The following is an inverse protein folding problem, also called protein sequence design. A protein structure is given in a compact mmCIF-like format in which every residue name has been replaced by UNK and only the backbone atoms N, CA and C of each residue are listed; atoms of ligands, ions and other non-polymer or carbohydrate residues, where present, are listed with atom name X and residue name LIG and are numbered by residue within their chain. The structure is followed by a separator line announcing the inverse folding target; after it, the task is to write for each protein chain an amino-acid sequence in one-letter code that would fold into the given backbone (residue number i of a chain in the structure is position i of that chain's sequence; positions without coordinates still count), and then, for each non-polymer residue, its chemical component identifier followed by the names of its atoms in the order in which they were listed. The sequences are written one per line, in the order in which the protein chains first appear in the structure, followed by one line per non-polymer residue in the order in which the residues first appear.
data_IF_132771241497
#
_entry.id   IF_132771241497
#
_cell.length_a   1.000
_cell.length_b   1.000
_cell.length_c   1.000
_cell.angle_alpha   90.00
_cell.angle_beta   90.00
_cell.angle_gamma   90.00
#
_symmetry.space_group_name_H-M   'P 1'
#
loop_
_entity.id
_entity.type
_entity.pdbx_description
1 polymer ?
#
# COMPACT_ATOMS: atom_id res chain seq x y z
N UNK A 1 43.57 -8.16 34.11
CA UNK A 1 43.78 -7.36 32.69
C UNK A 1 42.29 -7.00 32.12
N UNK A 2 42.30 -5.80 32.15
CA UNK A 2 41.12 -6.01 31.18
C UNK A 2 39.97 -6.21 31.01
N UNK A 3 38.91 -5.78 32.09
CA UNK A 3 37.50 -5.46 31.13
C UNK A 3 37.57 -4.65 30.16
N UNK A 4 36.95 -4.71 29.11
CA UNK A 4 36.95 -4.07 27.98
C UNK A 4 35.52 -2.94 27.78
N UNK A 5 35.79 -2.45 28.91
CA UNK A 5 35.02 -0.75 28.62
C UNK A 5 34.99 -0.44 27.69
N UNK A 6 34.31 -0.46 26.71
CA UNK A 6 33.94 -0.07 25.35
C UNK A 6 32.62 -0.47 24.57
N UNK A 7 32.08 -1.20 24.64
CA UNK A 7 30.72 -1.66 23.94
C UNK A 7 29.46 -0.49 24.31
N UNK A 8 29.64 0.26 23.03
CA UNK A 8 28.82 1.13 23.45
C UNK A 8 27.43 0.90 23.02
N UNK A 9 26.14 1.17 24.32
CA UNK A 9 25.09 0.74 24.02
C UNK A 9 24.46 0.69 22.34
N UNK A 10 24.63 -0.56 21.85
CA UNK A 10 23.57 -0.57 21.22
C UNK A 10 22.07 -0.73 21.23
N UNK A 11 21.63 0.09 20.92
CA UNK A 11 19.89 -0.15 21.68
C UNK A 11 19.80 -1.55 21.13
N UNK A 12 19.04 -2.62 21.95
CA UNK A 12 18.97 -3.92 21.94
C UNK A 12 17.52 -3.94 21.18
N UNK A 13 17.69 -4.78 19.96
CA UNK A 13 16.65 -5.17 18.91
C UNK A 13 15.09 -5.65 19.68
N UNK A 14 14.15 -5.11 19.76
CA UNK A 14 13.26 -6.01 20.55
C UNK A 14 11.69 -5.86 19.75
N UNK A 15 11.32 -6.66 19.89
CA UNK A 15 9.56 -6.90 19.14
C UNK A 15 8.93 -5.68 19.28
N UNK A 16 7.89 -5.28 18.26
CA UNK A 16 6.86 -4.69 17.76
C UNK A 16 5.68 -5.12 19.15
N UNK A 17 5.15 -4.10 19.51
CA UNK A 17 3.69 -4.75 20.36
C UNK A 17 2.68 -4.21 19.44
N UNK A 18 1.26 -4.59 20.19
CA UNK A 18 0.43 -4.56 19.23
C UNK A 18 -0.58 -2.64 19.60
N UNK A 19 0.29 -2.21 20.80
CA UNK A 19 0.14 -0.62 21.02
C UNK A 19 1.01 0.54 20.30
N UNK A 20 2.35 -0.70 19.94
CA UNK A 20 3.22 0.29 19.35
C UNK A 20 3.06 0.25 18.07
N UNK A 21 2.19 -0.72 17.01
CA UNK A 21 1.63 -0.48 15.71
C UNK A 21 -0.05 0.17 15.88
N UNK A 22 -0.61 0.08 16.68
CA UNK A 22 -1.28 1.13 16.33
C UNK A 22 -1.36 2.17 16.85
N UNK A 23 -0.28 3.20 17.64
CA UNK A 23 0.48 4.41 17.83
C UNK A 23 0.90 4.48 16.58
N UNK A 24 1.95 3.29 15.83
CA UNK A 24 2.49 4.02 14.63
C UNK A 24 1.65 4.15 13.68
N UNK A 25 0.57 3.51 13.34
CA UNK A 25 -0.83 3.65 12.28
C UNK A 25 -1.42 5.39 12.81
N UNK A 26 -1.94 5.65 13.40
CA UNK A 26 -2.12 6.80 14.33
C UNK A 26 -1.71 7.66 14.40
N UNK A 27 0.12 7.75 14.17
CA UNK A 27 0.70 8.49 13.77
C UNK A 27 1.02 9.23 11.68
N UNK A 28 0.63 7.69 11.52
CA UNK A 28 0.31 7.89 9.62
C UNK A 28 -1.32 8.58 9.32
N UNK A 29 -1.77 8.70 10.14
CA UNK A 29 -3.51 9.14 9.89
C UNK A 29 -2.70 10.76 10.12
N UNK A 30 -2.60 11.06 11.33
CA UNK A 30 -2.02 12.49 11.87
C UNK A 30 -1.46 13.42 10.95
N UNK A 31 -0.33 12.47 10.43
CA UNK A 31 0.35 13.08 9.49
C UNK A 31 -0.18 12.95 8.04
N UNK A 32 -1.15 12.13 7.96
CA UNK A 32 -1.89 12.32 6.21
C UNK A 32 -2.64 14.02 6.60
N UNK A 33 -3.29 14.04 7.66
CA UNK A 33 -4.16 15.24 7.53
C UNK A 33 -2.79 16.42 7.86
N UNK A 34 -2.34 16.72 8.78
CA UNK A 34 -1.06 17.62 9.02
C UNK A 34 0.19 17.68 7.76
N UNK A 35 -0.10 18.32 6.74
CA UNK A 35 0.93 18.70 5.65
C UNK A 35 2.32 19.25 5.72
N UNK A 36 3.21 18.64 6.46
CA UNK A 36 4.75 18.85 6.54
C UNK A 36 5.13 18.96 5.89
N UNK A 37 5.95 19.33 5.22
CA UNK A 37 7.12 19.03 3.97
C UNK A 37 8.36 18.23 4.27
N UNK A 38 8.13 17.60 5.53
CA UNK A 38 9.47 15.97 6.02
C UNK A 38 8.61 15.62 6.53
N UNK A 39 8.98 13.96 6.82
CA UNK A 39 8.52 13.64 8.10
C UNK A 39 9.59 13.84 9.50
N UNK A 40 10.59 14.61 9.07
CA UNK A 40 11.68 15.11 10.37
C UNK A 40 11.01 16.22 10.73
N UNK A 41 10.05 17.23 10.17
CA UNK A 41 9.39 17.81 11.16
C UNK A 41 8.40 17.96 12.03
N UNK A 42 7.94 15.99 11.90
CA UNK A 42 6.94 15.60 13.14
C UNK A 42 7.65 15.25 14.43
N UNK A 43 8.78 14.14 13.85
CA UNK A 43 9.33 13.05 15.07
C UNK A 43 10.44 13.40 15.67
N UNK A 44 11.41 14.38 15.69
CA UNK A 44 12.76 14.76 16.03
C UNK A 44 12.26 15.84 17.15
N UNK A 45 12.76 15.24 18.51
CA UNK A 45 12.56 15.91 19.78
C UNK A 45 14.16 17.37 20.03
N UNK A 46 13.58 18.26 20.47
CA UNK A 46 14.31 19.69 20.67
C UNK A 46 15.78 19.46 21.11
N UNK A 47 15.88 18.37 21.46
CA UNK A 47 17.15 18.09 22.79
C UNK A 47 18.23 17.66 21.79
N UNK A 48 17.85 16.72 20.76
CA UNK A 48 19.12 15.66 20.27
C UNK A 48 19.43 15.90 18.46
N UNK A 49 20.47 16.83 18.76
CA UNK A 49 20.92 17.19 17.41
C UNK A 49 22.23 17.59 17.76
N UNK A 50 23.66 16.70 18.43
CA UNK A 50 24.45 17.32 18.34
C UNK A 50 25.30 16.65 17.04
N UNK A 51 25.77 17.16 15.83
CA UNK A 51 26.54 16.27 14.49
C UNK A 51 25.43 15.59 13.47
N UNK A 52 25.10 16.32 12.74
CA UNK A 52 25.38 15.60 10.79
C UNK A 52 25.50 17.04 10.33
N UNK A 53 25.95 17.22 9.44
CA UNK A 53 25.89 18.52 8.44
C UNK A 53 24.88 18.44 6.97
N UNK A 54 24.18 17.16 7.18
CA UNK A 54 23.32 17.37 5.69
C UNK A 54 21.51 17.81 6.23
N UNK A 55 21.69 17.52 8.03
CA UNK A 55 19.93 17.51 7.85
C UNK A 55 19.75 18.39 8.91
N UNK A 56 20.63 19.76 8.84
CA UNK A 56 20.26 21.24 9.73
C UNK A 56 19.30 21.75 8.91
N UNK A 57 18.47 21.47 7.82
CA UNK A 57 17.62 22.84 7.40
C UNK A 57 16.10 22.51 8.19
N UNK A 58 15.75 21.65 8.78
CA UNK A 58 14.45 21.02 9.56
C UNK A 58 14.50 20.59 10.72
N UNK A 59 15.20 21.10 11.90
CA UNK A 59 14.98 20.63 13.14
C UNK A 59 14.17 21.26 13.42
N UNK A 60 13.42 20.86 14.59
CA UNK A 60 12.04 21.22 15.29
C UNK A 60 12.70 22.43 16.33
N UNK A 61 13.68 22.77 16.39
CA UNK A 61 14.43 23.68 17.43
C UNK A 61 13.70 25.31 17.14
N UNK A 62 13.23 25.45 16.32
CA UNK A 62 11.83 26.55 16.31
C UNK A 62 10.49 26.28 16.75
N UNK A 63 10.23 26.64 18.18
CA UNK A 63 9.15 26.68 18.87
C UNK A 63 7.90 26.71 17.70
N UNK A 64 8.23 27.56 16.89
CA UNK A 64 7.51 28.45 16.00
C UNK A 64 6.75 27.19 15.08
N UNK A 65 7.42 26.18 14.62
CA UNK A 65 6.84 24.77 13.88
C UNK A 65 6.87 23.68 14.21
N UNK A 66 7.25 23.74 15.60
CA UNK A 66 7.09 21.98 16.37
C UNK A 66 5.47 21.59 16.42
N UNK A 67 5.80 20.43 16.54
CA UNK A 67 4.44 20.20 16.78
C UNK A 67 4.44 18.46 17.44
N UNK A 68 4.56 19.30 19.05
CA UNK A 68 4.89 17.74 20.15
C UNK A 68 3.82 16.87 20.05
N UNK A 69 2.79 16.82 19.60
CA UNK A 69 1.67 15.67 18.98
C UNK A 69 2.17 14.56 18.71
N UNK A 70 3.37 14.64 17.83
CA UNK A 70 4.10 13.38 16.96
C UNK A 70 5.23 12.71 17.57
N UNK A 71 5.68 13.61 18.40
CA UNK A 71 7.07 12.98 19.47
C UNK A 71 6.79 12.33 20.36
N UNK A 72 4.92 12.33 20.98
CA UNK A 72 4.84 11.78 22.35
C UNK A 72 4.69 10.38 22.23
N UNK A 73 3.57 9.99 21.24
CA UNK A 73 3.45 8.67 21.09
C UNK A 73 4.67 7.67 20.91
N UNK A 74 5.73 8.07 19.97
CA UNK A 74 6.59 6.97 19.79
C UNK A 74 7.78 7.84 19.78
N UNK A 75 9.22 7.70 19.62
CA UNK A 75 10.51 8.25 18.95
C UNK A 75 10.34 8.12 17.65
N UNK A 76 11.25 9.08 16.87
CA UNK A 76 11.19 8.80 15.57
C UNK A 76 11.93 7.62 15.20
N UNK A 77 12.86 7.38 16.02
CA UNK A 77 13.99 6.17 15.86
C UNK A 77 13.04 4.97 15.96
N UNK A 78 12.23 4.98 16.76
CA UNK A 78 11.44 3.58 16.40
C UNK A 78 10.30 3.87 15.17
N UNK A 79 9.57 4.71 15.04
CA UNK A 79 8.39 4.99 14.07
C UNK A 79 9.43 4.53 12.57
N UNK A 80 10.41 4.93 12.61
CA UNK A 80 11.57 4.60 11.47
C UNK A 80 11.96 3.48 11.49
N UNK A 81 12.34 2.28 12.26
CA UNK A 81 12.93 1.08 12.66
C UNK A 81 11.43 0.06 11.78
N UNK A 82 9.96 0.56 12.77
CA UNK A 82 8.94 0.12 12.52
C UNK A 82 8.41 0.30 10.88
N UNK A 83 8.72 0.91 10.21
CA UNK A 83 8.87 1.82 8.59
C UNK A 83 9.00 0.90 7.65
N UNK A 84 10.69 0.37 8.42
CA UNK A 84 11.59 0.11 7.03
C UNK A 84 11.33 -1.95 7.53
N UNK A 85 10.71 -2.24 9.00
CA UNK A 85 10.91 -3.49 8.84
C UNK A 85 9.44 -4.42 8.64
N UNK A 86 8.18 -3.58 8.41
CA UNK A 86 7.21 -3.64 8.72
C UNK A 86 6.78 -4.51 7.15
N UNK A 87 6.22 -5.30 7.82
CA UNK A 87 6.08 -7.03 6.93
C UNK A 87 4.77 -7.21 7.01
N UNK A 88 3.57 -7.37 6.14
CA UNK A 88 2.42 -8.65 5.95
C UNK A 88 2.49 -10.40 5.68
N UNK A 89 3.62 -10.50 5.46
CA UNK A 89 3.93 -11.91 4.63
C UNK A 89 5.01 -12.56 5.75
N UNK A 90 4.35 -13.43 6.25
CA UNK A 90 4.99 -14.66 7.18
C UNK A 90 6.18 -15.67 6.43
N UNK A 91 7.70 -15.19 6.66
CA UNK A 91 8.56 -16.00 6.14
C UNK A 91 8.58 -17.66 5.86
N UNK A 92 7.30 -18.05 6.53
CA UNK A 92 7.33 -19.88 6.95
C UNK A 92 6.64 -20.55 5.80
N UNK A 93 5.51 -19.53 5.04
CA UNK A 93 5.05 -20.06 3.85
C UNK A 93 6.01 -19.92 2.62
N UNK A 94 6.98 -19.52 2.53
CA UNK A 94 8.15 -19.10 1.66
C UNK A 94 9.08 -20.49 1.61
N UNK A 95 9.13 -21.43 0.60
CA UNK A 95 10.20 -22.57 0.92
C UNK A 95 11.61 -21.99 1.12
N UNK A 96 11.74 -22.60 2.08
CA UNK A 96 13.19 -22.50 2.63
C UNK A 96 14.26 -22.88 1.82
N UNK A 97 14.20 -24.30 1.37
CA UNK A 97 15.12 -24.51 0.38
C UNK A 97 15.54 -23.94 -0.64
N UNK A 98 14.44 -23.26 -1.22
CA UNK A 98 14.94 -22.14 -2.38
C UNK A 98 15.72 -20.83 -1.88
N UNK A 99 16.91 -21.04 -1.95
CA UNK A 99 17.65 -20.00 -1.65
C UNK A 99 17.47 -18.57 -2.18
N UNK A 100 16.98 -18.72 -3.31
CA UNK A 100 16.62 -17.89 -4.78
C UNK A 100 15.50 -17.41 -4.80
N UNK A 101 14.57 -18.16 -3.35
CA UNK A 101 12.91 -17.22 -3.36
C UNK A 101 12.64 -15.77 -4.10
N UNK A 102 13.57 -15.10 -3.67
CA UNK A 102 13.54 -13.59 -3.70
C UNK A 102 13.72 -12.87 -4.91
N UNK A 103 14.40 -13.98 -5.88
CA UNK A 103 14.76 -13.29 -7.07
C UNK A 103 13.94 -14.72 -8.08
N UNK A 104 13.35 -15.69 -7.38
CA UNK A 104 12.54 -16.79 -8.37
C UNK A 104 11.86 -16.45 -9.38
N UNK A 105 11.06 -15.35 -9.28
CA UNK A 105 10.17 -14.34 -10.37
C UNK A 105 10.93 -14.36 -11.15
N UNK A 106 12.30 -13.72 -11.31
CA UNK A 106 13.14 -13.42 -12.80
C UNK A 106 13.84 -14.86 -13.04
N UNK A 107 14.22 -15.56 -12.17
CA UNK A 107 14.89 -17.13 -12.88
C UNK A 107 13.82 -17.71 -13.49
N UNK A 108 12.56 -17.49 -12.87
CA UNK A 108 11.51 -18.53 -13.81
C UNK A 108 10.97 -18.01 -14.76
N UNK A 109 10.91 -16.18 -14.83
CA UNK A 109 10.76 -15.43 -16.27
C UNK A 109 11.81 -16.31 -17.27
N UNK A 110 12.98 -16.38 -17.02
CA UNK A 110 13.87 -16.82 -18.16
C UNK A 110 13.82 -18.28 -18.38
N UNK A 111 13.44 -19.30 -17.36
CA UNK A 111 13.58 -20.23 -17.66
C UNK A 111 12.07 -20.95 -17.87
N UNK A 112 10.98 -20.48 -17.95
CA UNK A 112 9.85 -20.63 -18.70
C UNK A 112 9.04 -21.75 -17.94
N UNK A 113 9.24 -22.03 -17.05
CA UNK A 113 8.53 -22.96 -16.07
C UNK A 113 7.44 -22.00 -15.18
N UNK A 114 6.18 -22.22 -16.04
CA UNK A 114 4.95 -21.92 -15.22
C UNK A 114 4.66 -23.11 -14.27
N UNK A 115 4.33 -22.70 -13.10
CA UNK A 115 4.14 -23.81 -12.30
C UNK A 115 2.88 -23.09 -11.69
N UNK A 116 1.42 -23.51 -11.00
CA UNK A 116 0.67 -23.07 -10.84
C UNK A 116 0.45 -21.75 -9.64
N UNK A 117 -0.42 -20.78 -9.65
CA UNK A 117 -0.71 -19.79 -8.42
C UNK A 117 0.87 -18.92 -7.79
N UNK A 118 2.27 -19.20 -8.10
CA UNK A 118 3.41 -18.19 -7.90
C UNK A 118 3.85 -16.88 -8.60
N UNK A 119 2.22 -16.78 -9.65
CA UNK A 119 2.79 -15.18 -10.84
C UNK A 119 1.87 -14.32 -9.63
N UNK A 120 1.79 -14.25 -8.56
CA UNK A 120 0.68 -13.27 -7.59
C UNK A 120 1.82 -12.00 -7.62
N UNK A 121 2.07 -11.08 -8.17
CA UNK A 121 2.81 -9.65 -7.84
C UNK A 121 2.49 -9.26 -6.64
N UNK A 122 1.13 -9.44 -5.91
CA UNK A 122 1.05 -8.72 -5.20
C UNK A 122 0.55 -9.54 -3.49
N UNK A 123 0.85 -10.47 -3.73
CA UNK A 123 1.53 -11.69 -2.49
C UNK A 123 1.35 -11.41 -1.42
N UNK A 124 2.48 -10.23 -1.32
CA UNK A 124 3.07 -9.90 0.28
C UNK A 124 2.43 -8.85 0.60
N UNK A 125 1.05 -8.53 0.21
CA UNK A 125 0.04 -7.40 0.95
C UNK A 125 -1.23 -7.99 0.10
N UNK A 126 -1.43 -9.38 -0.33
CA UNK A 126 -2.69 -10.33 -0.54
C UNK A 126 -3.49 -9.93 0.32
N UNK A 127 -2.62 -10.99 1.61
CA UNK A 127 -3.97 -10.65 2.86
C UNK A 127 -4.48 -9.21 3.37
N UNK A 128 -3.91 -8.48 3.05
CA UNK A 128 -4.53 -7.13 3.39
C UNK A 128 -5.03 -6.73 2.86
N UNK A 129 -4.82 -6.72 1.65
CA UNK A 129 -6.47 -6.32 0.38
C UNK A 129 -7.37 -7.10 0.32
N UNK A 130 -7.24 -8.54 0.90
CA UNK A 130 -8.44 -9.09 1.14
C UNK A 130 -9.29 -8.94 2.13
N UNK A 131 -8.35 -9.06 3.23
CA UNK A 131 -9.31 -8.18 4.38
C UNK A 131 -9.94 -7.08 4.73
N UNK A 132 -9.24 -5.96 3.41
CA UNK A 132 -9.72 -4.60 3.68
C UNK A 132 -10.86 -4.64 3.04
N UNK A 133 -11.25 -5.82 1.97
CA UNK A 133 -12.18 -5.74 0.66
C UNK A 133 -13.22 -6.51 1.65
N UNK A 134 -12.70 -7.40 2.01
CA UNK A 134 -14.29 -8.31 3.15
C UNK A 134 -14.67 -7.24 4.05
N UNK A 135 -13.72 -6.43 4.89
CA UNK A 135 -14.25 -5.88 5.53
C UNK A 135 -15.11 -4.02 5.48
N UNK A 136 -15.10 -4.14 3.63
CA UNK A 136 -15.38 -3.19 3.53
C UNK A 136 -16.83 -3.34 2.98
N UNK A 137 -17.25 -4.52 2.57
CA UNK A 137 -18.53 -5.13 2.36
C UNK A 137 -19.38 -5.24 3.38
N UNK A 138 -18.40 -5.91 4.70
CA UNK A 138 -19.18 -6.44 6.22
C UNK A 138 -19.67 -4.66 6.59
N UNK A 139 -19.08 -3.80 6.46
CA UNK A 139 -19.25 -2.62 7.12
C UNK A 139 -20.42 -1.62 6.72
N UNK A 140 -21.01 -1.40 5.39
CA UNK A 140 -21.59 -0.84 4.30
C UNK A 140 -22.34 -1.50 3.31
N UNK A 141 -23.58 -1.18 2.83
CA UNK A 141 -24.39 -1.68 2.10
C UNK A 141 -24.42 -0.44 1.16
N UNK A 142 -23.71 -0.31 0.20
CA UNK A 142 -24.26 0.86 -0.94
C UNK A 142 -25.65 0.98 -1.49
N UNK A 143 -25.74 2.42 -1.67
CA UNK A 143 -27.12 2.59 -2.55
C UNK A 143 -27.19 2.04 -3.43
N UNK A 144 -27.93 2.13 -4.43
CA UNK A 144 -28.76 1.79 -5.84
C UNK A 144 -27.15 2.54 -6.44
N UNK A 145 -26.64 3.15 -6.93
CA UNK A 145 -26.52 4.20 -7.46
C UNK A 145 -24.84 3.73 -6.72
N UNK A 146 -24.17 3.38 -8.04
CA UNK A 146 -22.20 2.70 -8.00
C UNK A 146 -21.90 2.78 -9.20
N UNK A 147 -20.24 3.23 -8.79
CA UNK A 147 -19.86 3.75 -9.94
C UNK A 147 -18.30 3.08 -9.86
N UNK A 148 -17.37 2.79 -10.87
CA UNK A 148 -16.16 2.05 -11.17
C UNK A 148 -15.19 3.00 -12.11
N UNK A 149 -14.35 3.37 -11.45
CA UNK A 149 -13.17 3.80 -11.69
C UNK A 149 -11.54 3.70 -11.35
N UNK A 150 -11.13 4.75 -12.03
CA UNK A 150 -9.58 4.23 -12.13
C UNK A 150 -8.75 5.38 -11.53
N UNK A 151 -8.20 5.29 -10.29
CA UNK A 151 -7.60 6.06 -9.42
C UNK A 151 -5.82 6.00 -9.45
N UNK A 152 -5.11 6.88 -9.30
CA UNK A 152 -3.52 6.61 -9.32
C UNK A 152 -2.60 7.16 -8.57
N UNK A 153 -2.31 6.07 -7.38
CA UNK A 153 -1.50 6.39 -6.08
C UNK A 153 0.03 6.68 -6.61
N UNK A 154 0.06 8.30 -6.29
CA UNK A 154 1.88 8.65 -6.57
C UNK A 154 2.61 7.41 -5.84
N UNK A 155 3.62 7.06 -6.61
CA UNK A 155 4.67 6.37 -6.69
C UNK A 155 6.07 6.16 -7.79
N UNK A 156 6.89 6.65 -6.76
CA UNK A 156 8.47 6.62 -7.54
C UNK A 156 8.99 5.56 -7.60
N UNK A 157 8.99 3.97 -6.93
CA UNK A 157 10.18 3.47 -6.63
C UNK A 157 10.23 2.06 -7.79
N UNK A 158 11.09 1.41 -7.40
CA UNK A 158 11.37 0.83 -8.40
C UNK A 158 10.05 -0.65 -8.61
N UNK A 159 8.76 -0.64 -8.90
CA UNK A 159 8.33 -1.63 -8.92
C UNK A 159 7.86 -1.88 -10.13
N UNK A 160 7.25 -3.11 -11.01
CA UNK A 160 7.15 -2.95 -12.06
C UNK A 160 5.70 -2.82 -12.38
N UNK A 161 5.11 -2.50 -11.34
CA UNK A 161 3.80 -2.22 -11.79
C UNK A 161 3.39 -0.82 -11.88
N UNK A 162 4.09 -0.12 -11.40
CA UNK A 162 4.35 1.75 -11.44
C UNK A 162 3.76 1.79 -13.31
N UNK A 163 2.67 2.42 -13.32
CA UNK A 163 2.07 3.35 -14.22
C UNK A 163 2.34 4.36 -14.52
N UNK A 164 2.16 4.71 -16.25
CA UNK A 164 2.84 6.29 -16.74
C UNK A 164 1.11 6.61 -17.23
N UNK A 165 0.40 7.37 -16.76
CA UNK A 165 -1.08 7.88 -16.95
C UNK A 165 -0.35 9.37 -17.36
N UNK A 166 -0.51 9.65 -19.10
CA UNK A 166 0.14 11.15 -19.12
C UNK A 166 -1.06 12.08 -19.29
N UNK A 167 -2.39 12.21 -18.64
CA UNK A 167 -3.42 12.63 -18.55
C UNK A 167 -3.53 13.03 -17.27
N UNK A 168 -3.00 12.27 -16.27
CA UNK A 168 -3.34 12.37 -14.54
C UNK A 168 -2.00 13.75 -13.86
N UNK A 169 -2.87 14.22 -13.24
CA UNK A 169 -1.04 15.58 -12.26
C UNK A 169 -0.58 14.72 -11.93
N UNK A 170 -0.35 13.12 -11.13
CA UNK A 170 0.26 12.41 -10.87
C UNK A 170 0.36 11.61 -12.01
N UNK A 171 2.00 11.82 -12.43
CA UNK A 171 1.94 11.11 -13.99
C UNK A 171 2.40 9.48 -13.83
N UNK A 172 3.15 9.41 -12.80
CA UNK A 172 3.53 7.57 -12.35
C UNK A 172 3.01 7.44 -10.72
N UNK A 173 2.68 6.27 -10.73
CA UNK A 173 2.24 5.52 -9.72
C UNK A 173 1.57 4.44 -9.53
N UNK A 174 1.41 3.47 -8.84
CA UNK A 174 0.24 2.45 -8.62
C UNK A 174 -1.40 2.60 -9.24
N UNK A 175 -1.92 2.14 -10.18
CA UNK A 175 -2.99 2.00 -10.99
C UNK A 175 -4.10 1.03 -9.67
N UNK A 176 -4.96 2.04 -9.50
CA UNK A 176 -6.24 0.92 -8.62
C UNK A 176 -7.85 0.96 -9.46
N UNK A 177 -7.97 -0.06 -9.47
CA UNK A 177 -9.79 0.12 -9.62
C UNK A 177 -10.41 0.12 -8.44
N UNK A 178 -11.96 0.67 -8.84
CA UNK A 178 -12.44 1.26 -7.45
C UNK A 178 -13.89 0.76 -7.75
N UNK A 179 -14.85 -0.02 -6.91
CA UNK A 179 -16.31 0.20 -7.09
C UNK A 179 -16.95 1.23 -5.63
N UNK A 180 -16.96 2.37 -6.14
CA UNK A 180 -17.63 3.34 -5.36
C UNK A 180 -18.98 3.65 -5.19
N UNK A 181 -19.84 3.65 -4.26
CA UNK A 181 -21.19 4.49 -4.05
C UNK A 181 -21.10 5.97 -4.37
N UNK A 182 -21.81 6.31 -5.02
CA UNK A 182 -21.77 7.40 -5.91
C UNK A 182 -22.38 8.90 -5.20
N UNK A 183 -23.30 8.65 -3.87
CA UNK A 183 -23.79 9.65 -3.45
C UNK A 183 -22.78 9.86 -2.05
N UNK A 184 -22.08 9.05 -1.51
CA UNK A 184 -21.21 9.05 -0.27
C UNK A 184 -19.63 9.09 -0.58
N UNK A 185 -19.45 8.33 -1.75
CA UNK A 185 -18.35 8.40 -2.38
C UNK A 185 -17.46 6.77 -1.35
N UNK A 186 -17.99 6.14 -0.84
CA UNK A 186 -17.78 5.00 -0.08
C UNK A 186 -17.24 4.24 -1.25
N UNK A 187 -15.87 3.50 -0.97
CA UNK A 187 -15.12 2.18 -1.71
C UNK A 187 -15.43 1.00 -1.01
N UNK A 188 -16.58 0.53 -1.73
CA UNK A 188 -16.88 -1.30 -1.09
C UNK A 188 -15.67 -2.38 -1.66
N UNK A 189 -15.04 -1.98 -2.60
CA UNK A 189 -14.09 -2.69 -3.41
C UNK A 189 -12.91 -2.51 -3.79
N UNK A 190 -11.66 -2.58 -4.16
CA UNK A 190 -11.21 -2.35 -5.13
C UNK A 190 -9.89 -3.34 -5.61
N UNK A 191 -9.21 -3.14 -6.59
CA UNK A 191 -8.35 -3.95 -7.30
C UNK A 191 -7.47 -2.94 -8.05
N UNK A 192 -6.29 -3.63 -7.71
CA UNK A 192 -4.46 -2.64 -7.84
C UNK A 192 -4.28 -4.04 -9.51
N UNK A 193 -3.77 -2.71 -10.12
CA UNK A 193 -3.52 -3.21 -11.55
C UNK A 193 -1.78 -3.77 -11.67
N UNK A 194 -1.64 -5.38 -12.22
CA UNK A 194 -0.24 -5.65 -11.83
C UNK A 194 0.10 -5.56 -13.46
N UNK A 195 0.15 -5.12 -14.64
CA UNK A 195 0.55 -5.39 -15.87
C UNK A 195 -0.49 -6.31 -16.53
N UNK A 196 0.19 -6.74 -17.28
CA UNK A 196 -0.80 -7.68 -18.23
C UNK A 196 -1.15 -8.84 -17.66
N UNK A 197 -2.81 -8.66 -17.01
CA UNK A 197 -3.19 -9.87 -15.85
C UNK A 197 -3.27 -10.91 -17.28
N UNK A 198 -2.53 -12.05 -17.09
CA UNK A 198 -2.27 -13.42 -17.67
C UNK A 198 -3.66 -13.97 -17.86
N UNK A 199 -4.75 -13.19 -18.71
CA UNK A 199 -6.26 -14.04 -18.41
C UNK A 199 -6.06 -15.33 -19.35
N UNK A 200 -6.21 -16.05 -18.69
CA UNK A 200 -5.73 -17.67 -19.03
C UNK A 200 -6.78 -17.74 -20.78
N UNK A 201 -8.20 -17.06 -20.15
CA UNK A 201 -8.49 -17.07 -21.49
C UNK A 201 -8.13 -15.37 -22.79
N UNK A 202 -7.94 -15.71 -23.64
CA UNK A 202 -7.46 -14.40 -24.61
C UNK A 202 -8.55 -13.51 -25.22
N UNK A 203 -9.91 -14.01 -24.83
CA UNK A 203 -11.32 -13.51 -25.44
C UNK A 203 -11.55 -12.73 -24.84
N UNK A 204 -11.43 -12.32 -23.51
CA UNK A 204 -12.26 -11.50 -22.93
C UNK A 204 -11.24 -9.92 -22.42
N UNK A 205 -12.08 -9.19 -23.25
CA UNK A 205 -11.19 -7.74 -23.04
C UNK A 205 -10.63 -7.37 -21.32
N UNK A 206 -9.90 -6.63 -21.21
CA UNK A 206 -9.57 -6.19 -19.46
C UNK A 206 -10.30 -5.82 -18.84
N UNK A 207 -10.88 -4.83 -19.51
CA UNK A 207 -11.63 -3.93 -18.76
C UNK A 207 -12.94 -4.66 -18.56
N UNK A 208 -13.39 -5.28 -19.24
CA UNK A 208 -15.23 -6.87 -19.16
C UNK A 208 -14.39 -7.47 -17.83
N UNK A 209 -13.29 -8.07 -17.78
CA UNK A 209 -12.41 -8.58 -16.72
C UNK A 209 -12.71 -8.04 -15.06
N UNK A 210 -11.69 -6.77 -15.39
CA UNK A 210 -12.04 -6.15 -13.98
C UNK A 210 -12.95 -5.59 -13.79
N UNK A 211 -13.78 -4.99 -14.74
CA UNK A 211 -15.50 -4.67 -14.52
C UNK A 211 -16.09 -5.86 -13.62
N UNK A 212 -16.14 -7.06 -14.59
CA UNK A 212 -17.31 -8.31 -13.88
C UNK A 212 -16.82 -8.63 -12.73
N UNK A 213 -15.03 -8.99 -12.33
CA UNK A 213 -15.03 -9.11 -10.77
C UNK A 213 -14.85 -7.97 -9.58
N UNK A 214 -14.95 -7.02 -10.04
CA UNK A 214 -15.71 -5.68 -9.32
C UNK A 214 -17.05 -5.71 -8.71
N UNK A 215 -18.20 -5.95 -9.54
CA UNK A 215 -19.46 -6.07 -9.75
C UNK A 215 -20.45 -7.06 -9.34
N UNK A 216 -19.17 -8.53 -8.98
CA UNK A 216 -19.67 -9.47 -8.83
C UNK A 216 -20.30 -9.31 -7.19
N UNK A 217 -20.48 -8.63 -6.32
CA UNK A 217 -21.03 -8.28 -5.42
C UNK A 217 -22.88 -7.74 -5.46
N UNK A 218 -22.76 -6.94 -6.32
CA UNK A 218 -23.63 -5.97 -7.01
C UNK A 218 -24.65 -6.70 -7.93
N UNK A 219 -24.19 -7.70 -8.34
CA UNK A 219 -24.85 -8.28 -10.16
C UNK A 219 -26.00 -9.15 -9.71
N UNK A 220 -27.00 -8.61 -10.25
CA UNK A 220 -28.92 -9.20 -10.04
C UNK A 220 -29.30 -8.79 -8.57
N UNK A 221 -29.04 -7.37 -7.97
CA UNK A 221 -29.15 -6.59 -7.07
C UNK A 221 -30.31 -5.26 -7.05
N UNK A 222 -30.61 -4.76 -8.70
CA UNK A 222 -30.97 -4.19 -8.80
C UNK A 222 -29.80 -2.54 -8.88
N UNK A 223 -28.68 -2.72 -8.64
CA UNK A 223 -27.79 -1.83 -8.76
C UNK A 223 -27.63 -0.75 -10.10
N UNK A 224 -27.75 0.36 -9.92
CA UNK A 224 -27.31 1.02 -11.00
C UNK A 224 -25.70 1.56 -11.67
N UNK A 225 -25.24 0.61 -12.06
CA UNK A 225 -23.78 1.02 -12.12
C UNK A 225 -23.38 1.97 -13.16
N UNK A 226 -22.33 3.09 -12.90
CA UNK A 226 -21.98 3.70 -13.70
C UNK A 226 -20.59 3.44 -14.31
N UNK A 227 -20.16 4.01 -15.53
CA UNK A 227 -18.53 3.32 -15.96
C UNK A 227 -18.37 4.89 -16.61
N UNK A 228 -16.71 4.60 -17.00
CA UNK A 228 -16.07 5.27 -17.78
C UNK A 228 -16.10 4.58 -19.26
N UNK A 229 -15.95 5.31 -20.27
CA UNK A 229 -15.81 5.15 -21.35
C UNK A 229 -14.70 3.38 -21.94
N UNK A 230 -14.17 3.71 -21.22
CA UNK A 230 -13.09 2.59 -20.96
C UNK A 230 -13.19 1.09 -20.80
N UNK A 231 -14.65 0.84 -20.22
CA UNK A 231 -15.40 -0.12 -20.08
C UNK A 231 -16.65 -0.44 -20.84
N UNK A 232 -16.81 0.34 -21.86
CA UNK A 232 -18.25 0.90 -22.71
C UNK A 232 -18.32 0.04 -23.90
N UNK A 233 -18.03 -1.83 -23.61
CA UNK A 233 -17.70 -2.44 -24.62
C UNK A 233 -19.03 -3.01 -24.35
N UNK A 234 -19.91 -3.55 -25.80
CA UNK A 234 -21.20 -4.42 -25.35
C UNK A 234 -21.34 -4.83 -24.81
N UNK A 235 -20.41 -6.60 -24.31
CA UNK A 235 -20.08 -7.24 -23.79
C UNK A 235 -20.50 -6.91 -22.09
N UNK A 236 -20.06 -5.34 -21.57
CA UNK A 236 -19.94 -5.02 -20.01
C UNK A 236 -21.50 -4.49 -20.25
N UNK A 237 -22.34 -4.64 -21.07
CA UNK A 237 -23.57 -3.67 -20.51
C UNK A 237 -24.83 -4.46 -20.82
N UNK A 238 -24.75 -5.86 -20.77
CA UNK A 238 -25.46 -7.08 -20.76
C UNK A 238 -26.08 -7.94 -19.79
N UNK A 239 -26.04 -7.06 -18.67
CA UNK A 239 -26.38 -7.15 -17.12
C UNK A 239 -27.05 -6.24 -16.52
#
# INVERSE_FOLDING_TARGET
MIANENATKGEEWFPVTSDELQAYFALCIIMSQVKKSSIDMGLVKPSCCSNTNILKTYAPNRAVVATPIFSKPMPRKRFLAISHFLHFTGNKTMNKDDKLNKIRNVIDYFTGNKTMNKDDKLNKIRNVIDYLNEKFLQLYTPNESVAIYESLMKFRGRLSDVQFIASKRVRFGIKFYKLCESKSGYCSQFRIYVGSEIVNNKKTPVSQHVMMKLAESILGKGYTLYLDNWYSSPHCLIF
#
